data_IF_572690069279
#
_entry.id   IF_572690069279
#
_cell.length_a   1.000
_cell.length_b   1.000
_cell.length_c   1.000
_cell.angle_alpha   90.00
_cell.angle_beta   90.00
_cell.angle_gamma   90.00
#
_symmetry.space_group_name_H-M   'P 1'
#
loop_
_entity.id
_entity.type
_entity.pdbx_description
1 polymer ?
#
# COMPACT_ATOMS: atom_id res chain seq x y z
N UNK A 1 50.26 28.20 -5.32
CA UNK A 1 49.00 28.26 -3.99
C UNK A 1 48.13 26.65 -4.88
N UNK A 2 48.48 25.88 -3.68
CA UNK A 2 48.01 24.14 -4.29
C UNK A 2 46.61 24.44 -4.13
N UNK A 3 45.54 24.09 -5.53
CA UNK A 3 44.25 23.88 -5.39
C UNK A 3 43.98 22.43 -4.41
N UNK A 4 43.46 22.38 -3.89
CA UNK A 4 42.44 20.83 -3.24
C UNK A 4 40.98 21.06 -4.11
N UNK A 5 41.31 19.88 -4.70
CA UNK A 5 39.63 19.93 -5.39
C UNK A 5 38.89 18.66 -4.80
N UNK A 6 38.49 19.08 -3.55
CA UNK A 6 37.00 18.03 -2.95
C UNK A 6 36.34 17.56 -4.00
N UNK A 7 36.54 16.11 -4.25
CA UNK A 7 35.76 15.41 -5.32
C UNK A 7 34.01 14.87 -3.85
N UNK A 8 33.51 15.45 -4.06
CA UNK A 8 32.11 15.20 -2.78
C UNK A 8 31.41 14.42 -4.31
N UNK A 9 31.06 12.99 -3.73
CA UNK A 9 31.02 11.95 -4.18
C UNK A 9 29.27 12.36 -3.95
N UNK A 10 28.35 12.61 -4.81
CA UNK A 10 26.76 12.90 -4.73
C UNK A 10 26.27 10.98 -4.83
N UNK A 11 26.30 10.57 -3.81
CA UNK A 11 25.29 9.11 -3.65
C UNK A 11 24.17 9.82 -3.61
N UNK A 12 23.39 9.02 -5.34
CA UNK A 12 22.24 9.64 -5.20
C UNK A 12 21.68 8.49 -4.76
N UNK A 13 20.74 8.69 -3.55
CA UNK A 13 19.94 8.21 -2.87
C UNK A 13 18.86 7.28 -3.91
N UNK A 14 18.78 6.48 -4.17
CA UNK A 14 17.55 5.80 -4.83
C UNK A 14 16.66 6.30 -4.21
N UNK A 15 15.71 7.30 -4.42
CA UNK A 15 13.98 7.73 -3.65
C UNK A 15 13.02 7.01 -4.71
N UNK A 16 12.41 5.95 -4.28
CA UNK A 16 11.41 5.12 -4.80
C UNK A 16 11.50 3.55 -4.49
N UNK A 17 12.78 3.45 -3.71
CA UNK A 17 12.10 1.54 -3.70
C UNK A 17 11.75 1.31 -2.19
N UNK A 18 10.65 0.75 -2.51
CA UNK A 18 10.21 -0.06 -1.00
C UNK A 18 9.76 -1.91 -1.33
N UNK A 19 9.13 -1.99 -0.42
CA UNK A 19 8.79 -3.57 -0.09
C UNK A 19 7.46 -3.81 0.09
N UNK A 20 7.20 -5.19 -0.60
CA UNK A 20 5.90 -5.59 0.31
C UNK A 20 6.06 -6.65 1.22
N UNK A 21 5.11 -6.53 2.34
CA UNK A 21 6.08 -7.35 3.64
C UNK A 21 4.77 -8.22 4.01
N UNK A 22 5.32 -9.38 3.75
CA UNK A 22 3.98 -10.81 3.80
C UNK A 22 4.50 -11.31 5.24
N UNK A 23 2.81 -11.83 5.39
CA UNK A 23 2.55 -12.54 7.01
C UNK A 23 2.62 -13.87 6.82
N UNK A 24 2.14 -13.98 5.17
CA UNK A 24 1.96 -16.12 5.25
C UNK A 24 3.61 -16.50 4.87
N UNK A 25 3.93 -16.67 6.20
CA UNK A 25 4.86 -17.81 6.24
C UNK A 25 5.15 -19.27 7.38
N UNK A 26 5.98 -19.58 7.40
CA UNK A 26 6.10 -20.59 8.44
C UNK A 26 6.63 -20.32 9.85
N UNK A 27 7.95 -19.48 9.22
CA UNK A 27 8.83 -18.84 10.36
C UNK A 27 8.92 -16.97 10.23
N UNK A 28 7.93 -16.42 11.20
CA UNK A 28 7.81 -15.14 11.05
C UNK A 28 9.24 -14.54 12.05
N UNK A 29 9.71 -13.86 11.10
CA UNK A 29 10.59 -12.73 12.17
C UNK A 29 9.84 -11.86 12.45
N UNK A 30 10.10 -11.53 14.29
CA UNK A 30 9.17 -10.24 14.60
C UNK A 30 9.34 -9.13 13.87
N UNK A 31 8.45 -8.41 14.08
CA UNK A 31 8.06 -7.28 13.70
C UNK A 31 9.15 -5.99 13.49
N UNK A 32 9.57 -6.05 14.83
CA UNK A 32 10.86 -5.15 15.47
C UNK A 32 12.22 -5.28 14.95
N UNK A 33 12.26 -6.69 14.20
CA UNK A 33 13.86 -6.94 13.37
C UNK A 33 13.36 -7.19 12.04
N UNK A 34 12.55 -7.16 11.60
CA UNK A 34 11.92 -6.80 10.25
C UNK A 34 11.82 -4.85 10.03
N UNK A 35 11.56 -4.33 10.42
CA UNK A 35 11.79 -3.03 10.87
C UNK A 35 12.97 -2.59 10.86
N UNK A 36 14.15 -3.25 11.52
CA UNK A 36 15.12 -3.15 11.74
C UNK A 36 16.34 -3.24 10.58
N UNK A 37 15.90 -4.15 10.14
CA UNK A 37 16.42 -5.12 9.14
C UNK A 37 15.87 -3.70 7.45
N UNK A 38 14.95 -3.12 7.41
CA UNK A 38 14.49 -2.49 6.46
C UNK A 38 15.10 -1.06 6.41
N UNK A 39 15.16 -0.45 8.03
CA UNK A 39 16.49 0.42 8.01
C UNK A 39 17.67 0.49 7.56
N UNK A 40 18.40 -0.68 8.17
CA UNK A 40 19.95 -0.76 7.88
C UNK A 40 19.52 -0.88 6.34
N UNK A 41 19.08 -1.42 5.31
CA UNK A 41 19.49 -1.61 4.24
C UNK A 41 18.59 -0.10 3.93
N UNK A 42 18.63 0.60 4.24
CA UNK A 42 17.70 2.14 3.32
C UNK A 42 16.38 1.88 3.06
N UNK A 43 15.63 1.25 3.36
CA UNK A 43 13.94 0.77 2.55
C UNK A 43 13.79 2.05 3.21
N UNK A 44 12.70 2.41 2.73
CA UNK A 44 11.84 3.75 2.94
C UNK A 44 10.41 3.39 2.91
N UNK A 45 10.35 2.30 2.06
CA UNK A 45 8.87 2.56 1.73
C UNK A 45 7.88 0.83 2.44
N UNK A 46 6.96 0.60 2.14
CA UNK A 46 6.61 -0.67 2.71
C UNK A 46 4.81 -0.63 1.97
N UNK A 47 4.77 -2.18 1.77
CA UNK A 47 3.01 -2.31 1.33
C UNK A 47 2.69 -3.48 2.59
N UNK A 48 1.89 -3.36 2.98
CA UNK A 48 1.28 -4.00 4.47
C UNK A 48 -0.11 -4.77 3.35
N UNK A 49 -0.03 -5.97 3.36
CA UNK A 49 -1.46 -6.48 2.63
C UNK A 49 -2.73 -6.52 4.02
N UNK A 50 -2.53 -6.46 4.90
CA UNK A 50 -3.60 -6.07 6.12
C UNK A 50 -3.38 -4.98 7.22
N UNK A 51 -3.85 -4.99 8.50
CA UNK A 51 -3.78 -4.08 9.33
C UNK A 51 -2.96 -4.92 10.82
N UNK A 52 -2.60 -5.40 10.84
CA UNK A 52 -1.64 -6.11 11.83
C UNK A 52 -1.31 -4.91 12.46
N UNK A 53 -1.98 -5.24 14.09
CA UNK A 53 -1.22 -4.03 14.62
C UNK A 53 -0.21 -4.15 15.46
N UNK A 54 0.40 -5.46 15.50
CA UNK A 54 2.07 -5.67 16.14
C UNK A 54 2.56 -5.51 14.96
N UNK A 55 2.46 -4.93 13.54
CA UNK A 55 3.38 -4.65 12.46
C UNK A 55 3.28 -3.10 12.67
N UNK A 56 2.22 -2.20 12.93
CA UNK A 56 1.77 -0.97 12.87
C UNK A 56 2.35 0.16 14.33
N UNK A 57 2.09 -1.09 15.39
CA UNK A 57 3.48 -0.48 16.30
C UNK A 57 4.78 -0.62 16.26
N UNK A 58 5.71 -1.96 15.49
CA UNK A 58 6.82 -1.82 15.17
C UNK A 58 7.09 -1.14 14.05
N UNK A 59 6.28 -0.64 13.36
CA UNK A 59 6.64 0.96 12.74
C UNK A 59 6.67 2.05 12.74
N UNK A 60 5.93 2.44 13.63
CA UNK A 60 5.71 3.68 14.46
C UNK A 60 6.97 4.34 14.99
N UNK A 61 7.02 5.72 14.25
CA UNK A 61 8.70 6.51 14.62
C UNK A 61 9.72 5.88 13.74
N UNK A 62 9.30 4.90 13.30
CA UNK A 62 10.50 4.24 11.85
C UNK A 62 11.17 5.32 11.09
N UNK A 63 10.07 6.12 10.33
CA UNK A 63 10.43 6.72 9.20
C UNK A 63 9.59 6.69 7.90
N UNK A 64 9.41 4.86 8.10
CA UNK A 64 9.00 4.23 7.23
C UNK A 64 8.09 4.66 6.79
N UNK A 65 7.58 4.80 5.42
CA UNK A 65 6.04 5.18 4.52
C UNK A 65 5.72 4.20 3.98
N UNK A 66 4.01 4.22 4.54
CA UNK A 66 3.41 2.52 4.65
C UNK A 66 2.08 2.66 4.14
N UNK A 67 2.27 1.57 2.95
CA UNK A 67 0.86 1.55 2.60
C UNK A 67 -0.20 0.22 3.29
N UNK A 68 -1.32 0.39 3.25
CA UNK A 68 -1.98 -0.26 4.12
C UNK A 68 -3.00 -0.64 2.75
N UNK A 69 -3.45 -2.61 2.93
CA UNK A 69 -4.18 -3.22 1.90
C UNK A 69 -5.31 -3.08 2.65
N UNK A 70 -6.52 -2.94 1.36
CA UNK A 70 -7.72 -3.80 1.89
C UNK A 70 -8.05 -5.16 0.77
N UNK A 71 -7.81 -5.97 1.96
CA UNK A 71 -8.16 -7.31 1.02
C UNK A 71 -9.62 -7.07 0.16
N UNK A 72 -9.50 -8.09 -0.73
CA UNK A 72 -10.98 -8.30 -1.97
C UNK A 72 -12.00 -8.58 -0.81
N UNK A 73 -11.63 -9.67 -0.59
CA UNK A 73 -13.17 -10.10 0.11
C UNK A 73 -14.02 -9.17 0.88
N UNK A 74 -13.19 -8.10 1.63
CA UNK A 74 -13.73 -6.61 2.39
C UNK A 74 -14.41 -5.54 1.33
N UNK A 75 -14.15 -6.10 -0.06
CA UNK A 75 -14.41 -5.26 -1.35
C UNK A 75 -16.20 -4.62 -1.15
N UNK A 76 -16.99 -6.10 -1.05
CA UNK A 76 -18.11 -5.99 -1.16
C UNK A 76 -19.03 -4.99 -0.45
N UNK A 77 -18.64 -5.72 1.41
CA UNK A 77 -18.85 -4.86 2.22
C UNK A 77 -18.41 -3.04 2.49
N UNK A 78 -17.04 -3.01 2.08
CA UNK A 78 -17.18 -1.55 1.54
C UNK A 78 -17.83 -0.86 0.60
N UNK A 79 -18.37 -1.40 -0.21
CA UNK A 79 -18.66 -1.16 -1.00
C UNK A 79 -20.43 -0.87 -1.17
N UNK A 80 -21.03 -1.60 -0.37
CA UNK A 80 -22.31 -1.58 -0.05
C UNK A 80 -22.84 -0.84 1.33
N UNK A 81 -21.84 -0.15 2.14
CA UNK A 81 -22.01 0.14 3.46
C UNK A 81 -21.00 1.20 3.65
N UNK A 82 -21.32 2.65 3.81
CA UNK A 82 -20.34 3.85 4.29
C UNK A 82 -20.02 3.57 5.66
N UNK A 83 -20.71 3.33 6.03
CA UNK A 83 -20.47 3.46 7.59
C UNK A 83 -19.27 1.82 7.97
N UNK A 84 -19.20 1.11 7.27
CA UNK A 84 -18.24 0.08 7.22
C UNK A 84 -16.91 0.56 6.64
N UNK A 85 -16.70 1.87 5.79
CA UNK A 85 -15.71 2.05 5.51
C UNK A 85 -15.34 3.33 6.46
N UNK A 86 -16.37 4.26 7.03
CA UNK A 86 -15.62 5.02 8.13
C UNK A 86 -14.72 4.30 8.80
N UNK A 87 -16.01 2.93 9.57
CA UNK A 87 -14.87 2.22 10.67
C UNK A 87 -13.81 1.47 10.13
N UNK A 88 -13.74 1.24 9.08
CA UNK A 88 -12.31 0.34 8.93
C UNK A 88 -11.64 1.96 8.73
N UNK A 89 -11.38 3.05 8.15
CA UNK A 89 -10.46 3.68 7.87
C UNK A 89 -10.05 4.05 9.29
N UNK A 90 -11.05 4.86 10.17
CA UNK A 90 -11.20 5.12 12.14
C UNK A 90 -9.98 3.88 12.44
N UNK A 91 -10.66 2.91 12.11
CA UNK A 91 -9.66 1.58 12.66
C UNK A 91 -8.27 1.30 12.36
N UNK A 92 -7.69 1.18 10.91
CA UNK A 92 -6.72 1.00 10.49
C UNK A 92 -6.02 2.27 9.84
N UNK A 93 -6.31 3.52 9.99
CA UNK A 93 -5.72 4.44 9.62
C UNK A 93 -5.48 5.56 11.07
N UNK A 94 -6.65 6.12 10.68
CA UNK A 94 -7.05 7.43 11.76
C UNK A 94 -5.89 6.67 13.18
N UNK A 95 -6.74 5.87 13.77
CA UNK A 95 -6.08 5.36 14.78
C UNK A 95 -4.14 4.99 14.93
N UNK A 96 -3.84 5.52 13.94
CA UNK A 96 -2.30 5.31 13.71
C UNK A 96 -1.54 6.18 12.99
N UNK A 97 -2.19 6.90 12.52
CA UNK A 97 -1.77 8.47 12.27
C UNK A 97 -1.50 9.61 13.10
N UNK A 98 -1.28 9.50 13.97
CA UNK A 98 -0.80 10.75 15.25
C UNK A 98 0.81 11.54 14.89
N UNK A 99 0.94 12.61 15.62
CA UNK A 99 2.22 13.30 16.17
C UNK A 99 2.90 12.27 16.78
N UNK A 100 4.10 11.12 15.91
CA UNK A 100 5.08 10.40 16.41
C UNK A 100 4.34 8.56 16.29
N UNK A 101 3.09 8.77 15.33
CA UNK A 101 2.37 7.56 14.96
C UNK A 101 2.89 7.13 13.60
N UNK A 102 1.92 6.27 12.99
CA UNK A 102 2.79 5.48 11.54
C UNK A 102 2.82 6.65 10.81
N UNK A 103 3.48 6.59 9.87
CA UNK A 103 3.78 7.39 8.35
C UNK A 103 3.33 6.68 7.25
N UNK A 104 1.72 6.47 7.79
CA UNK A 104 0.49 5.95 6.12
C UNK A 104 0.42 6.96 5.41
N UNK A 105 0.72 6.28 4.30
CA UNK A 105 1.11 7.41 2.88
C UNK A 105 -0.28 7.00 1.74
N UNK A 106 -0.56 5.63 1.59
CA UNK A 106 -1.31 4.91 0.87
C UNK A 106 -2.23 4.18 1.61
N UNK A 107 -3.28 3.86 0.58
CA UNK A 107 -4.26 2.47 1.00
C UNK A 107 -4.75 2.02 -0.46
N UNK A 108 -4.30 0.89 -0.35
CA UNK A 108 -4.59 -0.01 -1.36
C UNK A 108 -5.94 -0.50 -1.40
N UNK A 109 -6.96 -0.42 -2.31
CA UNK A 109 -8.15 -0.82 -2.07
C UNK A 109 -8.15 -1.92 -3.11
N UNK A 110 -8.38 -3.07 -2.55
CA UNK A 110 -8.22 -4.42 -3.12
C UNK A 110 -6.65 -4.73 -3.22
N UNK A 111 -6.49 -6.17 -3.60
CA UNK A 111 -5.12 -6.63 -4.16
C UNK A 111 -5.20 -7.54 -5.60
N UNK A 112 -5.37 -6.82 -6.71
CA UNK A 112 -5.46 -7.15 -7.88
C UNK A 112 -6.35 -7.32 -8.07
N UNK A 113 -7.76 -6.98 -7.87
CA UNK A 113 -8.80 -7.45 -7.96
C UNK A 113 -9.40 -7.97 -9.25
N UNK A 114 -8.96 -7.59 -10.27
CA UNK A 114 -9.57 -7.85 -11.94
C UNK A 114 -8.65 -8.87 -12.65
N UNK A 115 -7.50 -9.66 -11.67
CA UNK A 115 -7.47 -11.06 -12.02
C UNK A 115 -8.50 -11.55 -12.55
N UNK A 116 -7.65 -12.23 -13.72
CA UNK A 116 -8.47 -13.28 -14.57
C UNK A 116 -9.26 -14.33 -13.68
N UNK A 117 -8.56 -14.80 -13.16
CA UNK A 117 -9.30 -15.73 -11.56
C UNK A 117 -9.89 -15.68 -10.90
N UNK A 118 -10.58 -14.13 -10.84
CA UNK A 118 -11.36 -13.74 -9.85
C UNK A 118 -12.61 -13.46 -10.65
N UNK A 119 -12.72 -14.13 -12.31
CA UNK A 119 -14.31 -14.15 -13.02
C UNK A 119 -14.88 -13.17 -12.81
N UNK A 120 -14.57 -11.98 -12.77
CA UNK A 120 -14.59 -10.26 -12.71
C UNK A 120 -15.81 -10.55 -11.33
N UNK A 121 -15.66 -11.22 -10.30
CA UNK A 121 -15.93 -11.39 -8.69
C UNK A 121 -16.11 -10.00 -8.11
N UNK A 122 -15.13 -8.66 -8.14
CA UNK A 122 -14.85 -7.34 -8.04
C UNK A 122 -15.00 -6.13 -8.68
N UNK A 123 -15.54 -6.53 -10.06
CA UNK A 123 -15.86 -5.27 -11.57
C UNK A 123 -16.71 -4.12 -10.73
N UNK A 124 -17.92 -5.10 -10.19
CA UNK A 124 -18.54 -4.25 -9.91
C UNK A 124 -18.76 -3.26 -8.06
N UNK A 125 -17.82 -4.24 -7.42
CA UNK A 125 -17.48 -3.87 -6.03
C UNK A 125 -16.24 -2.45 -5.95
N UNK A 126 -15.14 -2.77 -6.77
CA UNK A 126 -14.40 -1.97 -6.46
C UNK A 126 -14.02 -0.46 -6.22
N UNK A 127 -14.37 0.25 -7.73
CA UNK A 127 -14.78 1.41 -7.61
C UNK A 127 -15.64 1.97 -6.55
N UNK A 128 -17.17 1.48 -6.47
CA UNK A 128 -17.70 1.88 -5.10
C UNK A 128 -17.17 2.12 -3.45
N UNK A 129 -16.16 0.61 -3.50
CA UNK A 129 -15.51 0.81 -2.24
C UNK A 129 -14.23 1.97 -2.15
N UNK A 130 -13.68 2.05 -3.35
CA UNK A 130 -12.66 3.29 -3.46
C UNK A 130 -13.34 4.84 -3.20
N UNK A 131 -14.71 4.82 -3.49
CA UNK A 131 -15.40 6.13 -3.42
C UNK A 131 -15.60 6.45 -1.68
N UNK A 132 -16.12 5.09 -0.61
CA UNK A 132 -16.54 4.69 0.08
C UNK A 132 -15.41 5.64 1.04
N UNK A 133 -14.64 4.60 0.87
CA UNK A 133 -12.87 5.11 1.79
C UNK A 133 -12.47 6.23 1.17
N UNK A 134 -12.75 6.65 -0.04
CA UNK A 134 -12.07 8.43 -0.27
C UNK A 134 -13.05 9.16 0.79
N UNK A 135 -14.36 9.09 0.86
CA UNK A 135 -15.41 9.91 1.50
C UNK A 135 -14.89 9.26 2.70
N UNK A 136 -14.79 8.66 3.65
CA UNK A 136 -14.18 8.59 5.12
C UNK A 136 -13.03 9.05 5.51
N UNK A 137 -11.88 8.95 4.92
CA UNK A 137 -10.94 9.57 4.63
C UNK A 137 -10.90 10.89 4.74
N UNK A 138 -11.87 11.37 3.96
CA UNK A 138 -12.10 13.06 3.40
C UNK A 138 -12.81 13.63 5.00
N UNK A 139 -13.88 12.70 5.43
CA UNK A 139 -14.74 13.05 7.05
C UNK A 139 -13.42 12.61 8.16
N UNK A 140 -12.36 12.18 8.26
CA UNK A 140 -11.31 12.05 8.84
C UNK A 140 -10.16 13.14 9.11
N UNK A 141 -10.34 13.93 7.83
CA UNK A 141 -9.49 15.13 7.47
C UNK A 141 -8.15 14.62 7.06
N UNK A 142 -8.24 12.91 6.53
CA UNK A 142 -6.60 12.42 6.37
C UNK A 142 -6.73 12.83 4.77
N UNK A 143 -8.07 13.62 3.87
CA UNK A 143 -7.42 13.40 2.54
C UNK A 143 -6.29 13.57 1.41
N UNK A 144 -5.74 14.92 1.90
CA UNK A 144 -4.44 16.05 2.42
C UNK A 144 -3.08 15.31 2.34
N UNK A 145 -3.13 13.84 3.25
CA UNK A 145 -2.24 13.37 3.38
C UNK A 145 -2.01 11.64 3.23
N UNK A 146 -3.29 10.73 2.97
CA UNK A 146 -3.37 9.76 2.40
C UNK A 146 -4.10 9.44 1.17
N UNK A 147 -3.51 9.20 0.50
CA UNK A 147 -4.02 8.88 -1.34
C UNK A 147 -4.37 7.47 -0.97
N UNK A 148 -5.15 7.16 -2.22
CA UNK A 148 -5.92 6.01 -2.72
C UNK A 148 -5.53 5.12 -4.30
N UNK A 149 -5.36 3.82 -4.05
CA UNK A 149 -4.83 3.43 -5.17
C UNK A 149 -5.84 2.22 -5.13
N UNK A 150 -5.50 1.45 -6.33
CA UNK A 150 -6.03 0.34 -7.04
C UNK A 150 -4.96 -0.40 -7.38
N UNK A 151 -4.20 -1.43 -6.67
CA UNK A 151 -3.31 -2.63 -7.34
C UNK A 151 -3.92 -2.90 -8.52
N UNK A 152 -3.30 -2.73 -9.65
CA UNK A 152 -3.85 -3.94 -10.58
C UNK A 152 -2.54 -4.81 -11.19
N UNK A 153 -2.94 -6.08 -12.16
CA UNK A 153 -1.70 -6.57 -12.28
C UNK A 153 -2.08 -6.50 -13.52
N UNK A 154 -1.21 -6.92 -14.64
CA UNK A 154 -0.22 -6.30 -16.33
C UNK A 154 -1.55 -6.66 -17.03
N UNK A 155 -2.19 -8.06 -16.48
CA UNK A 155 -3.55 -8.68 -17.70
C UNK A 155 -4.48 -7.62 -18.12
N UNK A 156 -5.06 -6.48 -17.02
CA UNK A 156 -5.76 -4.83 -17.30
C UNK A 156 -5.22 -4.72 -18.31
N UNK A 157 -4.10 -4.13 -19.09
CA UNK A 157 -4.09 -3.73 -20.56
C UNK A 157 -4.61 -4.34 -21.06
N UNK A 158 -4.76 -5.93 -21.53
CA UNK A 158 -5.29 -6.57 -22.30
C UNK A 158 -7.05 -6.31 -22.66
N UNK A 159 -7.50 -6.44 -21.06
CA UNK A 159 -8.73 -5.64 -21.42
C UNK A 159 -9.20 -4.43 -21.76
N UNK A 160 -10.65 -4.26 -22.46
CA UNK A 160 -10.68 -2.97 -23.20
C UNK A 160 -11.38 -2.01 -22.31
N UNK A 161 -12.28 -3.19 -21.29
CA UNK A 161 -13.11 -2.37 -20.50
C UNK A 161 -12.79 -1.50 -19.36
N UNK A 162 -11.70 -1.85 -18.55
CA UNK A 162 -11.69 -1.49 -17.44
C UNK A 162 -9.63 -0.01 -17.39
N UNK A 163 -9.68 0.03 -18.54
CA UNK A 163 -9.04 1.46 -18.77
C UNK A 163 -9.11 2.00 -19.02
N UNK A 164 -10.56 2.48 -19.14
CA UNK A 164 -11.12 3.74 -19.30
C UNK A 164 -11.82 4.32 -18.40
N UNK A 165 -12.25 3.44 -17.18
CA UNK A 165 -12.82 3.53 -15.44
C UNK A 165 -11.58 4.60 -14.75
N UNK A 166 -10.95 3.81 -14.52
CA UNK A 166 -9.12 3.74 -13.69
C UNK A 166 -7.97 4.69 -14.05
N UNK A 167 -8.15 5.91 -15.65
CA UNK A 167 -7.43 6.40 -15.91
C UNK A 167 -7.71 7.57 -15.23
N UNK A 168 -8.72 8.28 -14.92
CA UNK A 168 -8.97 9.45 -14.49
C UNK A 168 -8.57 9.54 -12.77
N UNK A 169 -8.32 8.29 -12.08
CA UNK A 169 -8.25 8.21 -10.72
C UNK A 169 -6.66 7.91 -9.94
N UNK A 170 -5.87 7.63 -11.51
CA UNK A 170 -4.29 7.34 -10.94
C UNK A 170 -3.71 8.73 -11.34
N UNK A 171 -3.16 8.65 -10.07
CA UNK A 171 -1.90 9.78 -9.82
C UNK A 171 -0.66 9.12 -9.52
N UNK A 172 0.63 8.87 -10.73
CA UNK A 172 2.04 8.26 -10.15
C UNK A 172 2.70 8.67 -9.26
N UNK A 173 2.61 8.42 -7.64
CA UNK A 173 3.37 8.82 -6.73
C UNK A 173 4.08 7.97 -5.94
N UNK A 174 3.49 6.40 -6.53
CA UNK A 174 4.11 5.57 -5.47
C UNK A 174 4.53 4.16 -6.47
N UNK A 175 6.02 4.73 -6.66
CA UNK A 175 6.46 3.60 -7.65
C UNK A 175 6.74 2.43 -6.86
N UNK A 176 6.29 0.93 -6.96
CA UNK A 176 7.27 -0.38 -6.99
C UNK A 176 7.41 -0.75 -7.82
N UNK A 177 8.73 -0.91 -7.29
CA UNK A 177 10.02 -1.53 -8.40
C UNK A 177 9.92 -3.15 -8.28
N UNK A 178 8.80 -3.35 -9.34
CA UNK A 178 8.16 -5.21 -9.10
C UNK A 178 9.68 -6.21 -8.61
N UNK A 179 9.98 -6.10 -8.04
CA UNK A 179 10.57 -7.54 -8.23
C UNK A 179 9.99 -8.62 -8.26
N UNK A 180 9.46 -9.09 -9.49
CA UNK A 180 8.87 -10.37 -9.66
C UNK A 180 9.68 -11.55 -9.13
N UNK A 181 9.67 -12.04 -7.80
CA UNK A 181 9.85 -13.44 -7.35
C UNK A 181 8.76 -14.39 -7.73
N UNK A 182 8.38 -14.91 -8.70
CA UNK A 182 7.57 -16.01 -8.62
C UNK A 182 6.67 -16.68 -8.32
N UNK A 183 5.76 -16.00 -7.27
CA UNK A 183 5.37 -16.95 -6.36
C UNK A 183 4.45 -18.15 -7.43
N UNK A 184 4.72 -18.91 -7.11
CA UNK A 184 4.10 -20.42 -7.63
C UNK A 184 2.86 -20.58 -6.57
N UNK A 185 1.58 -20.06 -7.10
CA UNK A 185 0.52 -20.32 -6.38
C UNK A 185 0.02 -21.74 -7.31
N UNK A 186 0.94 -22.56 -7.48
CA UNK A 186 0.47 -24.35 -7.49
C UNK A 186 0.85 -24.99 -6.24
N UNK A 187 -0.19 -25.17 -5.19
CA UNK A 187 -0.38 -26.47 -4.09
C UNK A 187 -1.23 -26.63 -3.30
N UNK A 188 -1.84 -26.96 -3.32
CA UNK A 188 -3.95 -27.12 -2.79
C UNK A 188 -5.01 -26.53 -2.79
#
# INVERSE_FOLDING_TARGET
MRFLVAVASLVSCVSGIGVNWGTQCTHLLSPTTVVRMLKDNGIQKVKLFGDDPNILDAIKKSGIQVMVGIPNDMLYTLANSVQAAEKWVSKNVSAHVSSGGVDIRYVAVGNEPFLSTYNGTFEATTLPALQNIQAALTKAGLSTRVKLTVPLNADVYISSTLAVAFKSCWKPSFTFNISATRDRADDY
#
